data_IF_268743439463
#
_entry.id   IF_268743439463
#
_cell.length_a   1.000
_cell.length_b   1.000
_cell.length_c   1.000
_cell.angle_alpha   90.00
_cell.angle_beta   90.00
_cell.angle_gamma   90.00
#
_symmetry.space_group_name_H-M   'P 1'
#
loop_
_entity.id
_entity.type
_entity.pdbx_description
1 polymer ?
#
# COMPACT_ATOMS: atom_id res chain seq x y z
N UNK A 1 4.22 -11.24 0.94
CA UNK A 1 3.69 -12.59 1.97
C UNK A 1 3.81 -12.09 3.48
N UNK A 2 3.92 -13.12 4.30
CA UNK A 2 4.29 -12.52 5.56
C UNK A 2 4.84 -14.09 6.51
N UNK A 3 6.18 -13.88 6.59
CA UNK A 3 6.87 -15.14 7.17
C UNK A 3 6.92 -15.05 8.64
N UNK A 4 6.72 -14.14 9.03
CA UNK A 4 6.82 -13.32 10.61
C UNK A 4 6.06 -14.32 11.83
N UNK A 5 7.49 -14.57 12.41
CA UNK A 5 7.56 -14.86 13.86
C UNK A 5 6.85 -14.31 15.11
N UNK A 6 5.98 -14.42 15.45
CA UNK A 6 4.81 -13.69 16.51
C UNK A 6 5.62 -14.45 17.95
N UNK A 7 5.88 -13.13 18.71
CA UNK A 7 6.02 -13.19 19.94
C UNK A 7 5.49 -14.03 21.03
N UNK A 8 4.11 -13.41 20.57
CA UNK A 8 2.83 -14.01 21.89
C UNK A 8 1.63 -14.22 20.55
N UNK A 9 0.76 -14.96 21.43
CA UNK A 9 -0.91 -14.93 20.45
C UNK A 9 -1.07 -14.35 20.00
N UNK A 10 -1.16 -12.85 21.36
CA UNK A 10 -2.11 -11.70 20.64
C UNK A 10 -1.53 -10.66 20.02
N UNK A 11 -0.10 -11.21 19.74
CA UNK A 11 0.51 -10.20 18.68
C UNK A 11 -0.29 -10.30 17.34
N UNK A 12 0.11 -9.02 16.96
CA UNK A 12 -0.41 -8.52 15.50
C UNK A 12 0.79 -8.14 14.45
N UNK A 13 0.47 -8.60 13.35
CA UNK A 13 1.31 -7.71 12.00
C UNK A 13 0.25 -6.86 11.26
N UNK A 14 0.65 -5.34 11.38
CA UNK A 14 -0.30 -4.66 11.00
C UNK A 14 0.56 -3.84 9.48
N UNK A 15 -0.04 -4.19 8.27
CA UNK A 15 0.65 -3.01 6.81
C UNK A 15 -1.00 -2.05 6.95
N UNK A 16 -0.38 -0.95 6.89
CA UNK A 16 -1.14 0.56 6.90
C UNK A 16 -0.51 1.09 5.81
N UNK A 17 -1.04 1.83 4.66
CA UNK A 17 -1.30 3.17 3.37
C UNK A 17 -2.04 3.93 4.16
N UNK A 18 -0.80 5.04 4.16
CA UNK A 18 -1.95 6.27 4.51
C UNK A 18 -1.89 7.35 3.16
N UNK A 19 -2.42 8.21 3.36
CA UNK A 19 -3.35 9.77 2.85
C UNK A 19 -1.95 10.39 2.67
N UNK A 20 -2.06 11.11 1.36
CA UNK A 20 -1.51 12.46 1.42
C UNK A 20 -1.86 13.15 1.52
N UNK A 21 -3.09 14.00 1.45
CA UNK A 21 -3.51 14.81 2.12
C UNK A 21 -3.87 15.24 3.66
N UNK A 22 -3.87 13.87 3.94
CA UNK A 22 -4.23 14.03 5.32
C UNK A 22 -3.73 12.44 5.89
N UNK A 23 -2.35 12.18 6.76
CA UNK A 23 -1.56 11.26 7.41
C UNK A 23 -1.84 10.67 8.34
N UNK A 24 -3.65 11.41 8.80
CA UNK A 24 -4.27 10.60 9.75
C UNK A 24 -5.24 9.56 9.08
N UNK A 25 -5.45 9.35 8.05
CA UNK A 25 -6.07 8.67 7.15
C UNK A 25 -5.68 7.69 6.54
N UNK A 26 -5.79 6.38 6.58
CA UNK A 26 -4.95 5.02 6.60
C UNK A 26 -6.29 4.22 6.19
N UNK A 27 -5.56 3.13 5.18
CA UNK A 27 -6.14 1.70 5.07
C UNK A 27 -5.36 0.89 5.80
N UNK A 28 -6.21 -0.04 6.80
CA UNK A 28 -5.19 -1.08 7.36
C UNK A 28 -5.46 -2.62 7.06
N UNK A 29 -4.42 -3.11 7.10
CA UNK A 29 -4.61 -4.88 6.64
C UNK A 29 -3.93 -5.06 8.19
N UNK A 30 -4.19 -5.82 8.73
CA UNK A 30 -3.61 -6.85 9.73
C UNK A 30 -3.95 -8.39 10.09
N UNK A 31 -2.82 -8.84 10.55
CA UNK A 31 -2.76 -10.46 10.80
C UNK A 31 -2.08 -10.52 11.76
N UNK A 32 -2.89 -12.01 12.76
CA UNK A 32 -2.64 -12.40 13.69
C UNK A 32 -2.09 -13.62 13.94
N UNK A 33 -1.55 -14.12 14.88
CA UNK A 33 -0.45 -15.72 14.59
C UNK A 33 -1.73 -16.44 15.08
N UNK A 34 -0.59 -18.11 14.37
CA UNK A 34 -0.97 -18.82 14.83
C UNK A 34 -1.80 -19.40 16.45
N UNK A 35 -2.80 -20.19 16.55
CA UNK A 35 -3.13 -21.01 15.40
C UNK A 35 -4.71 -20.10 15.17
N UNK A 36 -4.99 -19.19 15.79
CA UNK A 36 -6.27 -18.71 14.80
C UNK A 36 -6.20 -17.86 13.67
N UNK A 37 -4.78 -17.24 12.92
CA UNK A 37 -4.55 -16.63 11.68
C UNK A 37 -5.57 -15.43 11.42
N UNK A 38 -5.92 -15.10 12.68
CA UNK A 38 -6.89 -13.42 12.33
C UNK A 38 -6.02 -12.87 11.32
N UNK A 39 -7.54 -12.26 10.66
CA UNK A 39 -7.09 -11.09 9.12
C UNK A 39 -8.23 -10.29 9.58
N UNK A 40 -7.97 -9.18 9.30
CA UNK A 40 -9.22 -7.97 9.05
C UNK A 40 -8.31 -6.76 8.70
N UNK A 41 -9.50 -6.00 7.77
CA UNK A 41 -9.08 -4.80 7.07
C UNK A 41 -9.75 -3.71 7.87
N UNK A 42 -9.49 -2.48 7.89
CA UNK A 42 -10.53 -1.19 8.48
C UNK A 42 -9.62 -0.21 7.78
N UNK A 43 -10.34 0.79 8.26
CA UNK A 43 -10.27 1.85 7.52
C UNK A 43 -10.03 3.39 8.49
N UNK A 44 -9.93 4.34 8.25
CA UNK A 44 -9.75 5.52 9.37
C UNK A 44 -10.09 6.33 8.02
N UNK A 45 -10.99 7.16 8.45
CA UNK A 45 -11.37 8.77 7.55
C UNK A 45 -11.81 9.43 8.67
N UNK A 46 -11.83 10.78 8.26
CA UNK A 46 -12.08 11.83 8.79
C UNK A 46 -13.78 11.90 9.46
N UNK A 47 -14.89 11.41 8.61
CA UNK A 47 -16.23 11.34 8.74
C UNK A 47 -16.84 10.02 9.75
N UNK A 48 -16.27 9.16 9.67
CA UNK A 48 -16.16 8.27 10.32
C UNK A 48 -15.44 7.46 11.29
N UNK A 49 -13.98 8.19 11.48
CA UNK A 49 -13.08 7.02 12.09
C UNK A 49 -12.51 5.62 12.09
N UNK A 50 -12.11 5.64 12.95
CA UNK A 50 -11.69 3.87 12.46
C UNK A 50 -12.62 2.55 12.51
N UNK A 51 -12.85 2.70 11.77
CA UNK A 51 -13.88 1.33 10.86
C UNK A 51 -13.27 0.20 10.84
N UNK A 52 -13.37 -0.51 11.47
CA UNK A 52 -13.37 -2.36 10.81
C UNK A 52 -13.85 -3.14 10.08
N UNK A 53 -13.65 -3.19 8.57
CA UNK A 53 -14.79 -3.35 7.37
C UNK A 53 -14.37 -4.80 6.72
N UNK A 54 -13.75 -5.57 7.49
CA UNK A 54 -14.03 -7.06 7.53
C UNK A 54 -13.02 -7.58 8.35
N UNK A 55 -13.76 -8.49 9.10
CA UNK A 55 -13.02 -9.09 9.66
C UNK A 55 -13.17 -10.74 9.54
N UNK A 56 -11.75 -11.70 10.00
CA UNK A 56 -12.16 -13.25 10.26
C UNK A 56 -11.20 -13.51 11.43
N UNK A 57 -11.81 -14.00 12.68
CA UNK A 57 -11.12 -13.83 13.74
C UNK A 57 -10.49 -16.07 13.83
N UNK A 58 -10.81 -16.24 12.58
CA UNK A 58 -10.26 -17.91 12.59
C UNK A 58 -10.10 -17.89 11.04
N UNK A 59 -8.82 -18.41 10.77
CA UNK A 59 -8.24 -18.92 9.33
C UNK A 59 -8.51 -18.20 8.50
N UNK A 60 -8.40 -16.64 8.51
CA UNK A 60 -8.78 -15.42 8.05
C UNK A 60 -7.30 -15.19 7.10
N UNK A 61 -6.20 -15.91 6.96
CA UNK A 61 -4.94 -16.02 6.02
C UNK A 61 -4.17 -16.82 6.30
N UNK A 62 -3.17 -16.97 5.17
CA UNK A 62 -2.19 -18.17 4.75
C UNK A 62 -1.11 -17.36 4.80
N UNK A 63 0.12 -17.97 5.55
CA UNK A 63 1.79 -17.91 5.23
C UNK A 63 1.99 -17.67 3.67
N UNK A 64 1.53 -18.46 2.69
CA UNK A 64 2.02 -18.13 1.50
C UNK A 64 0.97 -17.57 0.72
N UNK A 65 -0.01 -17.24 1.05
CA UNK A 65 -0.97 -16.51 0.32
C UNK A 65 -1.13 -14.67 -0.01
N UNK A 66 -0.54 -14.49 -1.10
CA UNK A 66 -0.63 -12.99 -0.98
C UNK A 66 -2.14 -12.40 -0.66
N UNK A 67 -1.95 -11.07 0.43
CA UNK A 67 -2.93 -10.16 0.34
C UNK A 67 -2.30 -8.69 -0.63
N UNK A 68 -3.87 -8.53 -1.56
CA UNK A 68 -3.78 -7.71 -2.60
C UNK A 68 -4.46 -6.62 -2.21
N UNK A 69 -3.96 -5.11 -1.58
CA UNK A 69 -4.95 -4.01 -1.50
C UNK A 69 -4.52 -2.90 -2.63
N UNK A 70 -6.00 -2.65 -3.19
CA UNK A 70 -6.16 -1.55 -4.46
C UNK A 70 -6.90 -1.10 -3.81
N UNK A 71 -6.62 0.46 -4.26
CA UNK A 71 -7.85 1.50 -4.56
C UNK A 71 -7.73 2.47 -5.78
N UNK A 72 -8.90 3.25 -6.38
CA UNK A 72 -9.49 3.92 -7.31
C UNK A 72 -10.09 4.75 -7.05
N UNK A 73 -9.86 5.65 -7.04
CA UNK A 73 -10.96 7.21 -6.89
C UNK A 73 -12.45 6.42 -7.79
N UNK A 74 -12.17 5.65 -8.75
CA UNK A 74 -13.59 5.23 -9.95
C UNK A 74 -14.12 3.87 -8.34
N UNK A 75 -13.04 2.95 -8.81
CA UNK A 75 -13.58 1.88 -8.23
C UNK A 75 -13.89 1.33 -6.82
N UNK A 76 -13.45 2.27 -5.96
CA UNK A 76 -13.07 2.53 -4.09
C UNK A 76 -11.89 1.30 -4.22
N UNK A 77 -11.78 0.82 -2.62
CA UNK A 77 -11.07 -0.10 -1.84
C UNK A 77 -11.57 -1.83 -2.01
N UNK A 78 -10.68 -2.10 -2.85
CA UNK A 78 -10.86 -3.55 -2.92
C UNK A 78 -9.58 -4.36 -2.46
N UNK A 79 -9.62 -4.82 -1.61
CA UNK A 79 -8.80 -6.02 -0.78
C UNK A 79 -8.91 -7.85 -1.07
N UNK A 80 -7.72 -8.09 -1.97
CA UNK A 80 -7.81 -9.66 -1.76
C UNK A 80 -6.87 -10.32 -0.69
N UNK A 81 -7.30 -11.66 0.17
CA UNK A 81 -6.50 -12.07 1.19
C UNK A 81 -6.34 -13.77 0.01
N UNK A 82 -5.59 -13.68 -0.47
CA UNK A 82 -5.27 -15.18 -1.63
C UNK A 82 -6.13 -15.11 -2.76
N UNK A 83 -6.75 -16.21 -3.01
CA UNK A 83 -7.72 -16.21 -3.94
C UNK A 83 -9.47 -15.57 -3.42
N UNK A 84 -9.31 -14.93 -2.64
CA UNK A 84 -10.79 -14.41 -1.64
C UNK A 84 -10.65 -13.33 -1.81
N UNK A 85 -11.92 -12.35 -2.14
CA UNK A 85 -12.30 -11.01 -2.10
C UNK A 85 -12.93 -10.77 -1.09
N UNK A 86 -12.14 -10.02 0.20
CA UNK A 86 -12.77 -9.59 1.42
C UNK A 86 -13.37 -8.28 1.47
N UNK A 87 -13.01 -7.04 0.78
CA UNK A 87 -13.73 -6.19 0.45
C UNK A 87 -13.42 -5.78 -0.91
N UNK A 88 -14.57 -5.43 -1.63
CA UNK A 88 -14.94 -4.94 -2.91
C UNK A 88 -15.33 -3.67 -2.88
N UNK A 89 -15.03 -2.71 -3.90
CA UNK A 89 -15.86 -1.78 -4.01
C UNK A 89 -16.16 -0.67 -3.33
N UNK A 90 -15.50 -0.52 -1.93
CA UNK A 90 -15.60 0.18 -1.17
C UNK A 90 -15.58 2.06 -0.58
N UNK A 91 -16.25 2.64 -1.21
CA UNK A 91 -16.17 3.74 -1.15
C UNK A 91 -15.44 4.23 0.04
N UNK A 92 -14.51 4.77 0.54
CA UNK A 92 -13.57 5.70 1.56
C UNK A 92 -13.39 7.33 0.52
N UNK A 93 -13.91 8.09 -0.29
CA UNK A 93 -13.59 9.00 -0.60
C UNK A 93 -12.63 9.03 -1.37
N UNK A 94 -11.15 10.35 -1.68
CA UNK A 94 -10.41 10.56 -2.22
C UNK A 94 -9.55 10.14 -1.18
N UNK A 95 -8.37 9.20 -1.71
CA UNK A 95 -7.56 8.51 -1.31
C UNK A 95 -6.16 8.76 -2.11
N UNK A 96 -5.23 9.37 -1.60
CA UNK A 96 -4.31 9.34 -2.55
C UNK A 96 -2.82 8.71 -1.91
N UNK A 97 -2.01 7.20 -2.06
CA UNK A 97 -1.19 7.30 -1.23
C UNK A 97 0.17 8.05 -1.30
N UNK A 98 0.44 8.29 0.08
CA UNK A 98 1.85 8.78 0.16
C UNK A 98 2.61 8.03 0.37
N UNK A 99 2.44 6.99 1.82
CA UNK A 99 3.42 6.04 2.60
C UNK A 99 2.78 4.85 3.02
N UNK A 100 4.03 4.37 3.48
CA UNK A 100 3.25 2.78 4.72
C UNK A 100 4.15 2.47 5.41
N UNK A 101 3.61 1.68 6.78
CA UNK A 101 4.24 1.19 7.65
C UNK A 101 3.59 0.15 7.85
N UNK A 102 4.57 -0.44 8.34
CA UNK A 102 4.39 -2.66 8.93
C UNK A 102 4.78 -2.29 10.78
N UNK A 103 4.04 -2.30 11.32
CA UNK A 103 4.40 -2.61 12.67
C UNK A 103 3.47 -3.61 13.35
N UNK A 104 3.57 -4.06 14.28
CA UNK A 104 2.93 -4.55 15.62
C UNK A 104 2.37 -4.22 16.11
N UNK A 105 0.70 -4.13 16.55
CA UNK A 105 -0.15 -4.24 17.65
C UNK A 105 0.05 -4.98 18.99
N UNK A 106 0.05 -4.18 19.69
CA UNK A 106 0.06 -4.91 20.96
C UNK A 106 -0.18 -4.01 22.22
N UNK A 107 -0.60 -4.80 23.01
CA UNK A 107 -0.75 -3.96 24.28
C UNK A 107 0.29 -3.24 25.12
N UNK A 108 0.34 -2.23 25.81
CA UNK A 108 1.30 -1.32 26.59
C UNK A 108 1.98 -2.34 27.36
N UNK A 109 1.76 -3.65 27.74
CA UNK A 109 2.22 -4.23 29.26
C UNK A 109 2.67 -5.51 27.98
N UNK A 110 2.55 -6.14 27.12
CA UNK A 110 3.09 -7.34 26.33
C UNK A 110 4.19 -6.90 26.01
N UNK A 111 4.85 -8.20 25.43
CA UNK A 111 6.02 -8.33 25.02
C UNK A 111 6.15 -7.59 23.02
N UNK A 112 7.09 -7.62 22.74
CA UNK A 112 7.32 -7.46 21.42
C UNK A 112 6.06 -8.26 20.07
N UNK A 113 5.66 -7.53 19.73
CA UNK A 113 3.70 -8.92 19.03
C UNK A 113 5.32 -9.37 17.51
N UNK A 114 6.08 -9.09 17.56
CA UNK A 114 6.98 -9.88 16.37
C UNK A 114 8.33 -10.16 16.76
N UNK A 115 8.99 -11.41 16.77
CA UNK A 115 10.16 -12.11 17.18
C UNK A 115 11.52 -11.58 16.20
N UNK A 116 10.75 -12.07 14.86
CA UNK A 116 11.88 -12.45 13.79
C UNK A 116 10.89 -12.45 12.90
N UNK A 117 11.22 -12.44 10.80
CA UNK A 117 10.87 -12.36 10.11
C UNK A 117 10.87 -11.78 9.31
N UNK A 118 10.46 -12.02 7.94
CA UNK A 118 9.65 -11.04 6.35
C UNK A 118 8.79 -10.66 6.12
N UNK A 119 8.28 -9.76 6.11
CA UNK A 119 7.07 -9.30 5.30
C UNK A 119 7.87 -8.72 4.02
N UNK A 120 7.21 -9.29 3.09
CA UNK A 120 7.62 -8.66 1.54
C UNK A 120 5.77 -7.89 1.11
N UNK A 121 6.56 -6.66 0.76
CA UNK A 121 5.37 -5.41 -0.13
C UNK A 121 6.40 -5.44 -1.08
N UNK A 122 5.40 -5.31 -2.53
CA UNK A 122 4.95 -5.09 -3.63
C UNK A 122 4.15 -4.56 -4.33
N UNK A 123 4.50 -3.42 -4.74
CA UNK A 123 3.81 -2.38 -5.47
C UNK A 123 3.42 -2.79 -6.56
N UNK A 124 2.39 -3.28 -6.97
CA UNK A 124 2.06 -3.56 -8.41
C UNK A 124 1.80 -3.08 -9.69
N UNK A 125 0.84 -2.14 -9.20
CA UNK A 125 0.18 -0.85 -9.65
C UNK A 125 0.11 0.24 -9.36
N UNK A 126 0.15 1.89 -9.96
CA UNK A 126 0.48 3.36 -8.86
C UNK A 126 1.42 3.66 -9.54
N UNK A 127 1.32 5.04 -9.65
CA UNK A 127 2.21 5.64 -10.07
C UNK A 127 3.09 6.09 -8.97
N UNK A 128 4.39 5.62 -8.14
CA UNK A 128 5.62 6.36 -7.70
C UNK A 128 6.07 7.61 -8.27
N UNK A 129 5.83 7.40 -9.65
CA UNK A 129 6.24 8.54 -10.83
C UNK A 129 5.01 9.21 -11.28
N UNK A 130 3.55 9.23 -10.81
CA UNK A 130 3.23 10.49 -11.14
C UNK A 130 3.87 11.81 -11.55
N UNK A 131 4.65 12.33 -11.27
CA UNK A 131 6.26 13.20 -11.51
C UNK A 131 6.84 12.35 -13.24
N UNK A 132 6.73 11.44 -13.50
CA UNK A 132 6.94 10.85 -15.24
C UNK A 132 6.18 12.25 -15.84
N UNK A 133 5.03 12.67 -15.90
CA UNK A 133 4.35 13.37 -16.89
C UNK A 133 4.98 14.89 -16.52
N UNK A 134 5.66 15.09 -15.04
CA UNK A 134 5.95 16.40 -14.95
C UNK A 134 7.17 16.60 -15.57
N UNK A 135 8.07 15.68 -15.95
CA UNK A 135 9.10 15.88 -16.43
C UNK A 135 8.90 15.83 -18.38
N UNK A 136 8.00 15.38 -18.56
CA UNK A 136 7.55 15.74 -20.01
C UNK A 136 8.14 16.35 -20.76
N UNK A 137 7.20 17.81 -20.14
CA UNK A 137 8.42 18.95 -21.10
C UNK A 137 9.69 19.30 -21.04
N UNK A 138 10.43 19.08 -19.75
CA UNK A 138 11.66 18.88 -19.95
C UNK A 138 12.66 17.58 -20.93
N UNK A 139 11.86 16.68 -21.40
CA UNK A 139 12.06 15.59 -22.20
C UNK A 139 12.11 15.96 -23.75
N UNK A 140 10.95 16.70 -23.98
CA UNK A 140 10.38 17.47 -25.28
C UNK A 140 11.30 18.41 -25.50
N UNK A 141 11.59 19.37 -24.23
CA UNK A 141 12.23 20.88 -24.51
C UNK A 141 13.97 20.20 -24.96
N UNK A 142 14.53 18.91 -24.38
CA UNK A 142 15.54 18.73 -24.34
C UNK A 142 15.71 18.07 -26.09
N UNK A 143 15.07 17.15 -26.41
CA UNK A 143 14.69 16.67 -27.52
C UNK A 143 14.98 17.52 -29.19
N UNK A 144 13.39 18.92 -28.78
CA UNK A 144 14.27 19.67 -29.74
C UNK A 144 15.17 20.54 -29.53
N UNK A 145 16.01 20.70 -28.04
CA UNK A 145 17.51 21.19 -28.34
C UNK A 145 18.68 20.62 -29.04
N UNK A 146 18.27 19.29 -28.84
CA UNK A 146 19.44 18.07 -30.00
C UNK A 146 19.03 18.07 -31.47
N UNK A 147 17.61 18.29 -32.04
CA UNK A 147 17.59 18.48 -33.21
C UNK A 147 17.63 19.71 -33.75
N UNK A 148 17.35 20.92 -32.68
CA UNK A 148 17.76 22.51 -33.39
C UNK A 148 19.62 22.43 -33.16
N UNK A 149 19.87 21.75 -32.42
CA UNK A 149 21.61 21.85 -32.57
C UNK A 149 22.45 20.79 -33.72
N UNK A 150 21.77 19.78 -33.98
CA UNK A 150 22.17 19.03 -34.68
C UNK A 150 22.51 19.57 -36.65
N UNK A 151 20.69 20.41 -36.19
CA UNK A 151 20.26 21.26 -37.89
C UNK A 151 21.50 21.93 -37.89
N UNK A 152 21.83 23.24 -36.79
CA UNK A 152 22.15 24.48 -37.22
C UNK A 152 24.18 23.91 -37.19
N UNK A 153 24.63 22.52 -36.90
CA UNK A 153 25.72 22.06 -37.00
C UNK A 153 26.42 21.38 -38.49
N UNK A 154 24.98 20.62 -38.68
CA UNK A 154 24.91 20.82 -40.68
C UNK A 154 25.13 21.43 -41.71
N UNK A 155 24.19 22.62 -41.11
CA UNK A 155 23.81 24.12 -41.94
C UNK A 155 25.77 24.67 -41.88
N UNK A 156 25.84 24.45 -41.14
CA UNK A 156 27.18 25.32 -40.94
C UNK A 156 28.18 24.43 -41.55
N UNK A 157 28.31 23.31 -42.08
CA UNK A 157 29.54 22.75 -42.59
C UNK A 157 29.23 22.71 -43.65
N UNK A 158 27.91 23.11 -44.52
CA UNK A 158 27.39 23.32 -46.06
C UNK A 158 28.42 24.49 -46.73
#
# INVERSE_FOLDING_TARGET
DNNLLYANPNGNAVFRVYDKLDNTEFIEVGMGPKPDLKFWVAVQTPDEGYVVVHRDLDRGWYPEAKSIVSFTDRAGLTVNNGARIVVTNLDIGKFEIESYSVHGMEGSTDPPAINSGVMIVEILSGDPGKNMFAFFPFYVAAGIGIIGATLYFTKKRS
#
